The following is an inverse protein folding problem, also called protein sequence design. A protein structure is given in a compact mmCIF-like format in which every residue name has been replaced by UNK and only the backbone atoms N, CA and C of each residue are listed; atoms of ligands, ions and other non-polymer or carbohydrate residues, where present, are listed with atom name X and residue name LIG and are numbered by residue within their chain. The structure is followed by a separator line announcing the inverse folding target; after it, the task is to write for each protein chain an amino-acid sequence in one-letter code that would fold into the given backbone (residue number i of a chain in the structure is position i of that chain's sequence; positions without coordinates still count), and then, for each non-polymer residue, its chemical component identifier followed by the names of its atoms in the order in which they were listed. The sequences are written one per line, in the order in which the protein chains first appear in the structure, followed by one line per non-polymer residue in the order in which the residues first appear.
data_IF_823008659695
#
_entry.id   IF_823008659695
#
_cell.length_a   1.000
_cell.length_b   1.000
_cell.length_c   1.000
_cell.angle_alpha   90.00
_cell.angle_beta   90.00
_cell.angle_gamma   90.00
#
_symmetry.space_group_name_H-M   'P 1'
#
loop_
_entity.id
_entity.type
_entity.pdbx_description
1 polymer ?
#
# COMPACT_ATOMS: atom_id res chain seq x y z
N UNK A 1 -14.29 -20.48 -8.30
CA UNK A 1 -13.85 -20.72 -7.10
C UNK A 1 -14.93 -19.52 -5.93
N UNK A 2 -14.25 -17.74 -6.53
CA UNK A 2 -15.26 -17.19 -5.40
C UNK A 2 -16.69 -16.82 -5.61
N UNK A 3 -17.17 -17.11 -6.89
CA UNK A 3 -18.77 -17.08 -7.75
C UNK A 3 -18.86 -18.57 -6.94
N UNK A 4 -18.29 -19.81 -7.07
CA UNK A 4 -19.03 -20.70 -6.70
C UNK A 4 -19.19 -21.10 -5.27
N UNK A 5 -18.29 -20.08 -4.15
CA UNK A 5 -18.27 -19.88 -2.64
C UNK A 5 -19.49 -18.98 -2.14
N UNK A 6 -19.75 -18.11 -3.18
CA UNK A 6 -21.14 -17.03 -3.00
C UNK A 6 -22.59 -18.26 -3.41
N UNK A 7 -22.61 -18.52 -4.60
CA UNK A 7 -23.47 -19.84 -4.51
C UNK A 7 -24.19 -21.07 -3.42
N UNK A 8 -22.65 -21.36 -3.12
CA UNK A 8 -22.69 -22.47 -2.15
C UNK A 8 -23.11 -21.54 -0.53
N UNK A 9 -23.15 -20.54 -0.26
CA UNK A 9 -23.33 -19.40 0.48
C UNK A 9 -24.62 -18.92 0.65
N UNK A 10 -25.07 -18.69 -0.53
CA UNK A 10 -26.71 -18.41 -0.83
C UNK A 10 -27.57 -19.61 -0.61
N UNK A 11 -27.64 -20.57 -0.78
CA UNK A 11 -27.99 -21.83 -0.54
C UNK A 11 -29.03 -21.76 0.83
N UNK A 12 -30.24 -22.43 0.83
CA UNK A 12 -31.08 -21.80 1.94
C UNK A 12 -30.51 -22.79 2.99
N UNK A 13 -29.72 -24.30 2.43
CA UNK A 13 -29.16 -25.11 2.92
C UNK A 13 -27.37 -25.04 2.69
N UNK A 14 -26.91 -24.98 3.79
CA UNK A 14 -25.11 -24.56 3.18
C UNK A 14 -24.26 -26.00 3.58
N UNK A 15 -23.74 -26.26 2.92
CA UNK A 15 -23.12 -27.64 2.94
C UNK A 15 -21.75 -26.85 3.04
N UNK A 16 -21.19 -26.93 4.65
CA UNK A 16 -19.95 -26.21 4.69
C UNK A 16 -18.74 -27.24 4.48
N UNK A 17 -18.66 -28.42 4.10
CA UNK A 17 -17.88 -29.13 3.87
C UNK A 17 -16.99 -29.11 2.33
N UNK A 18 -18.43 -28.42 1.56
CA UNK A 18 -18.20 -27.87 -0.13
C UNK A 18 -17.48 -26.31 0.31
N UNK A 19 -17.61 -25.86 1.15
CA UNK A 19 -17.42 -24.33 1.71
C UNK A 19 -15.91 -24.50 1.98
N UNK A 20 -15.41 -25.32 2.99
CA UNK A 20 -14.34 -25.64 3.02
C UNK A 20 -13.31 -26.28 2.10
N UNK A 21 -13.72 -26.79 0.89
CA UNK A 21 -12.98 -27.25 -0.10
C UNK A 21 -12.93 -25.96 -0.39
N UNK A 22 -13.85 -25.12 -0.89
CA UNK A 22 -13.58 -23.89 -1.72
C UNK A 22 -12.75 -23.29 -1.21
N UNK A 23 -12.89 -22.62 -0.04
CA UNK A 23 -11.92 -21.88 0.94
C UNK A 23 -10.82 -22.43 0.95
N UNK A 24 -10.19 -23.78 0.97
CA UNK A 24 -8.84 -24.80 0.67
C UNK A 24 -8.22 -24.17 -0.71
N UNK A 25 -9.18 -24.06 -1.68
CA UNK A 25 -8.47 -24.22 -3.12
C UNK A 25 -8.26 -22.51 -3.30
N UNK A 26 -9.15 -21.79 -2.72
CA UNK A 26 -8.90 -20.22 -3.37
C UNK A 26 -8.22 -20.15 -2.34
N UNK A 27 -7.68 -20.30 -1.24
CA UNK A 27 -6.11 -19.87 -0.44
C UNK A 27 -4.74 -20.31 -1.63
N UNK A 28 -4.75 -21.85 -1.63
CA UNK A 28 -4.00 -22.34 -2.30
C UNK A 28 -3.53 -21.52 -3.49
N UNK A 29 -4.95 -21.36 -4.39
CA UNK A 29 -4.54 -20.38 -5.68
C UNK A 29 -3.93 -19.06 -5.75
N UNK A 30 -4.49 -18.37 -4.38
CA UNK A 30 -4.16 -16.80 -4.31
C UNK A 30 -2.56 -16.86 -3.80
N UNK A 31 -2.29 -18.32 -3.15
CA UNK A 31 -0.80 -17.78 -2.26
C UNK A 31 0.14 -17.95 -3.37
N UNK A 32 0.00 -18.96 -4.72
CA UNK A 32 0.90 -19.50 -5.53
C UNK A 32 1.20 -18.21 -6.48
N UNK A 33 0.21 -17.15 -6.68
CA UNK A 33 0.78 -15.84 -7.34
C UNK A 33 0.72 -14.97 -6.71
N UNK A 34 1.10 -15.10 -5.19
CA UNK A 34 1.50 -14.02 -4.56
C UNK A 34 0.49 -12.98 -3.83
N UNK A 35 -0.91 -13.38 -3.72
CA UNK A 35 -1.89 -12.52 -3.70
C UNK A 35 -2.16 -12.27 -2.18
N UNK A 36 -1.11 -11.95 -1.39
CA UNK A 36 -0.86 -11.76 0.00
C UNK A 36 -2.65 -11.65 0.68
N UNK A 37 -3.24 -10.48 0.21
CA UNK A 37 -4.71 -9.49 1.00
C UNK A 37 -5.30 -11.07 0.80
N UNK A 38 -5.56 -11.21 -0.35
CA UNK A 38 -6.81 -12.28 -0.54
C UNK A 38 -6.61 -13.73 0.47
N UNK A 39 -5.16 -14.05 0.42
CA UNK A 39 -4.49 -15.15 0.90
C UNK A 39 -5.12 -15.35 2.71
N UNK A 40 -4.61 -14.05 3.06
CA UNK A 40 -5.20 -13.39 4.65
C UNK A 40 -6.29 -13.12 4.81
N UNK A 41 -7.73 -12.72 3.85
CA UNK A 41 -8.71 -13.33 3.79
C UNK A 41 -9.17 -14.48 3.86
N UNK A 42 -8.70 -15.40 3.32
CA UNK A 42 -9.13 -17.17 3.17
C UNK A 42 -8.81 -17.33 4.30
N UNK A 43 -7.45 -17.44 5.26
CA UNK A 43 -7.19 -17.62 6.51
C UNK A 43 -8.27 -17.63 7.67
N UNK A 44 -8.76 -16.51 7.62
CA UNK A 44 -10.13 -16.66 8.75
C UNK A 44 -11.59 -17.06 8.22
N UNK A 45 -11.94 -18.13 7.28
CA UNK A 45 -12.77 -18.77 6.87
C UNK A 45 -12.95 -20.05 7.90
N UNK A 46 -11.52 -20.52 8.45
CA UNK A 46 -11.26 -22.06 9.16
C UNK A 46 -12.10 -21.87 10.15
N UNK A 47 -11.44 -20.47 10.84
CA UNK A 47 -12.63 -20.42 12.31
C UNK A 47 -13.88 -20.27 12.44
N UNK A 48 -14.81 -19.41 10.95
CA UNK A 48 -15.93 -18.87 10.60
C UNK A 48 -16.44 -20.60 9.87
N UNK A 49 -15.80 -21.08 9.43
CA UNK A 49 -16.46 -22.62 8.91
C UNK A 49 -16.90 -23.85 10.70
N UNK A 50 -15.66 -24.01 11.09
CA UNK A 50 -15.87 -24.75 12.44
C UNK A 50 -16.69 -23.91 13.50
N UNK A 51 -17.21 -22.76 12.90
CA UNK A 51 -18.82 -22.09 14.37
C UNK A 51 -19.91 -21.86 13.61
N UNK A 52 -19.44 -22.33 12.32
CA UNK A 52 -21.13 -22.70 11.34
C UNK A 52 -21.32 -21.34 10.91
N UNK A 53 -20.77 -19.71 11.40
CA UNK A 53 -21.08 -18.47 11.45
C UNK A 53 -21.93 -18.41 9.58
N UNK A 54 -22.13 -18.56 9.28
CA UNK A 54 -22.91 -17.88 8.40
C UNK A 54 -22.80 -16.38 7.53
N UNK A 55 -22.83 -15.43 8.74
CA UNK A 55 -22.84 -14.13 8.85
C UNK A 55 -21.15 -13.61 8.63
N UNK A 56 -20.20 -14.17 9.29
CA UNK A 56 -18.98 -14.26 9.18
C UNK A 56 -18.19 -14.47 7.98
N UNK A 57 -19.28 -15.75 7.11
CA UNK A 57 -18.64 -16.19 6.07
C UNK A 57 -18.90 -15.64 5.34
N UNK A 58 -19.94 -14.94 5.12
CA UNK A 58 -21.06 -13.74 3.83
C UNK A 58 -19.58 -12.49 4.20
N UNK A 59 -19.20 -11.81 5.01
CA UNK A 59 -18.86 -11.00 5.35
C UNK A 59 -17.22 -11.04 4.53
N UNK A 60 -16.86 -12.59 5.11
CA UNK A 60 -15.51 -12.70 4.40
C UNK A 60 -15.01 -13.08 3.20
N UNK A 61 -16.59 -13.72 2.92
CA UNK A 61 -16.53 -13.64 1.32
C UNK A 61 -16.42 -12.33 0.55
N UNK A 62 -17.19 -11.33 1.14
CA UNK A 62 -17.43 -9.82 0.57
C UNK A 62 -16.07 -9.30 0.48
N UNK A 63 -15.19 -9.52 1.77
CA UNK A 63 -13.83 -9.01 1.43
C UNK A 63 -12.77 -9.50 0.59
N UNK A 64 -12.73 -11.07 0.54
CA UNK A 64 -12.31 -11.72 -0.31
C UNK A 64 -12.55 -11.13 -1.95
N UNK A 65 -13.94 -10.77 -2.35
CA UNK A 65 -14.16 -10.24 -3.75
C UNK A 65 -13.66 -9.06 -3.66
N UNK A 66 -13.62 -8.34 -2.65
CA UNK A 66 -12.77 -6.98 -2.77
C UNK A 66 -11.44 -6.97 -3.10
N UNK A 67 -10.71 -7.82 -2.49
CA UNK A 67 -9.24 -7.99 -2.30
C UNK A 67 -9.13 -8.00 -3.75
N UNK A 68 -9.68 -9.39 -4.34
CA UNK A 68 -9.55 -9.81 -5.58
C UNK A 68 -9.82 -9.26 -7.19
N UNK A 69 -10.71 -8.01 -6.33
CA UNK A 69 -11.11 -6.81 -7.77
C UNK A 69 -10.14 -6.06 -7.45
N UNK A 70 -9.59 -5.41 -6.61
CA UNK A 70 -8.13 -4.89 -6.39
C UNK A 70 -7.41 -5.33 -6.56
N UNK A 71 -6.81 -6.31 -6.66
CA UNK A 71 -5.48 -6.80 -6.65
C UNK A 71 -5.74 -6.89 -8.48
N UNK A 72 -6.88 -7.53 -8.92
CA UNK A 72 -7.01 -7.53 -10.53
C UNK A 72 -6.53 -6.19 -11.40
N UNK A 73 -7.06 -4.86 -10.67
CA UNK A 73 -7.07 -3.64 -11.26
C UNK A 73 -5.57 -3.35 -11.46
N UNK A 74 -4.68 -3.56 -10.22
CA UNK A 74 -3.51 -3.04 -9.58
C UNK A 74 -2.66 -3.86 -11.08
N UNK A 75 -2.93 -5.42 -11.46
CA UNK A 75 -2.46 -6.09 -12.08
C UNK A 75 -2.50 -5.53 -13.61
N UNK A 76 -3.92 -5.19 -14.17
CA UNK A 76 -4.29 -4.54 -15.46
C UNK A 76 -3.58 -3.62 -15.69
N UNK A 77 -2.92 -2.58 -14.76
CA UNK A 77 -2.13 -1.32 -14.80
C UNK A 77 -1.01 -1.92 -15.24
N UNK A 78 -0.24 -2.61 -14.37
CA UNK A 78 1.05 -3.00 -14.67
C UNK A 78 2.15 -3.76 -15.94
N UNK A 79 0.54 -4.38 -15.96
CA UNK A 79 0.63 -5.18 -17.43
C UNK A 79 0.48 -4.12 -18.70
N UNK A 80 -0.49 -3.42 -18.69
CA UNK A 80 -0.57 -2.46 -19.49
C UNK A 80 0.88 -1.44 -19.64
N UNK A 81 1.37 -1.33 -18.49
CA UNK A 81 2.51 0.03 -18.47
C UNK A 81 3.62 -0.88 -18.77
N UNK A 82 4.10 -2.05 -18.62
CA UNK A 82 4.75 -3.29 -19.07
C UNK A 82 4.84 -3.66 -20.56
N UNK A 83 3.74 -3.55 -21.12
CA UNK A 83 3.04 -3.74 -22.44
C UNK A 83 3.74 -2.46 -23.51
N UNK A 84 3.56 -1.75 -23.14
CA UNK A 84 3.75 -0.29 -23.52
C UNK A 84 5.67 0.05 -23.25
N UNK A 85 6.22 0.13 -22.20
CA UNK A 85 7.62 -0.21 -21.66
C UNK A 85 8.26 -1.01 -23.15
N UNK A 86 7.70 -2.36 -23.22
CA UNK A 86 8.11 -3.28 -24.39
C UNK A 86 8.06 -2.88 -25.78
N UNK A 87 6.63 -1.80 -26.21
CA UNK A 87 6.79 -1.47 -27.69
C UNK A 87 7.67 -0.31 -27.98
N UNK A 88 7.85 0.37 -26.70
CA UNK A 88 8.98 1.93 -27.09
C UNK A 88 10.12 1.23 -26.68
N UNK A 89 10.39 -0.10 -26.72
CA UNK A 89 11.57 -0.72 -27.04
C UNK A 89 12.58 -0.97 -25.70
N UNK A 90 12.05 -0.46 -24.34
CA UNK A 90 12.19 -0.66 -23.29
C UNK A 90 12.64 -2.11 -22.44
N UNK A 91 13.06 -2.08 -21.01
CA UNK A 91 13.06 -2.94 -20.51
C UNK A 91 12.63 -3.07 -19.41
N UNK A 92 11.73 -3.70 -18.77
CA UNK A 92 10.99 -3.91 -17.89
C UNK A 92 12.08 -4.12 -16.59
N UNK A 93 11.93 -3.19 -15.75
CA UNK A 93 13.22 -3.12 -14.67
C UNK A 93 13.00 -4.87 -13.63
N UNK A 94 13.13 -5.73 -12.83
CA UNK A 94 13.57 -6.75 -12.29
C UNK A 94 12.72 -6.57 -11.02
N UNK A 95 11.64 -7.11 -10.10
CA UNK A 95 11.32 -6.42 -9.24
C UNK A 95 11.88 -6.30 -8.06
N UNK A 96 13.28 -6.30 -7.97
CA UNK A 96 14.11 -6.57 -6.81
C UNK A 96 14.95 -5.35 -7.01
N UNK A 97 14.56 -4.64 -7.46
CA UNK A 97 16.20 -3.71 -8.43
C UNK A 97 16.30 -2.52 -7.05
N UNK A 98 17.13 -2.45 -6.51
CA UNK A 98 17.38 -1.09 -5.78
C UNK A 98 16.91 0.34 -6.56
N UNK A 99 16.61 0.91 -5.97
CA UNK A 99 15.95 2.53 -6.77
C UNK A 99 17.80 2.65 -6.68
N UNK A 100 18.06 3.59 -7.94
CA UNK A 100 19.41 3.96 -8.25
C UNK A 100 19.64 5.07 -7.25
N UNK A 101 20.63 4.89 -6.64
CA UNK A 101 21.13 5.85 -5.04
C UNK A 101 21.07 7.01 -6.13
N UNK A 102 20.79 8.70 -5.59
CA UNK A 102 21.41 9.89 -5.62
C UNK A 102 22.97 9.62 -6.28
N UNK A 103 23.27 10.22 -7.25
CA UNK A 103 24.41 10.29 -7.51
C UNK A 103 24.80 11.43 -6.84
N UNK A 104 25.99 11.22 -5.75
CA UNK A 104 26.73 12.15 -4.99
C UNK A 104 27.90 13.71 -5.00
N UNK A 105 26.89 14.15 -6.78
CA UNK A 105 27.86 14.67 -7.27
C UNK A 105 26.83 16.36 -7.76
N UNK A 106 26.09 16.94 -6.26
CA UNK A 106 25.78 18.39 -6.30
C UNK A 106 26.31 19.12 -5.01
N UNK A 107 26.72 18.77 -4.38
CA UNK A 107 27.51 19.73 -3.21
C UNK A 107 28.73 19.85 -2.90
N UNK A 108 29.31 20.59 -3.74
CA UNK A 108 30.76 20.74 -3.87
C UNK A 108 31.23 22.20 -4.40
N UNK A 109 30.10 23.30 -4.17
CA UNK A 109 30.13 24.59 -4.75
C UNK A 109 31.04 25.07 -2.77
N UNK A 110 32.48 25.48 -3.42
CA UNK A 110 34.17 26.16 -2.22
C UNK A 110 32.98 26.94 -2.09
N UNK A 111 33.12 28.03 -0.62
CA UNK A 111 33.10 28.95 -0.18
C UNK A 111 34.11 29.94 -0.86
N UNK A 112 34.16 30.88 -1.92
CA UNK A 112 35.17 32.00 -2.16
C UNK A 112 35.45 32.60 -0.60
N UNK A 113 36.55 32.55 -0.96
CA UNK A 113 37.02 33.71 0.48
C UNK A 113 37.40 34.95 -0.20
N UNK A 114 36.60 35.77 -0.31
CA UNK A 114 36.83 37.38 -0.75
C UNK A 114 36.75 37.92 -0.02
N UNK A 115 37.82 38.61 0.85
CA UNK A 115 38.21 39.25 1.97
C UNK A 115 38.37 40.48 0.99
N UNK A 116 37.57 41.76 1.80
CA UNK A 116 37.15 43.10 1.42
C UNK A 116 36.97 43.83 2.90
N UNK A 117 37.98 44.95 3.04
CA UNK A 117 37.05 45.69 4.15
C UNK A 117 36.47 47.05 3.89
N UNK A 118 36.10 47.60 5.18
CA UNK A 118 35.92 49.01 5.45
C UNK A 118 34.54 49.68 4.69
N UNK A 119 33.54 50.46 5.42
CA UNK A 119 33.66 51.23 6.77
C UNK A 119 32.53 51.83 6.99
N UNK A 120 32.26 51.68 8.46
CA UNK A 120 31.54 52.70 9.09
C UNK A 120 30.23 53.64 8.93
N UNK A 121 29.21 53.38 10.21
CA UNK A 121 28.21 55.01 10.66
C UNK A 121 27.06 54.81 10.08
N UNK A 122 26.30 54.93 11.73
CA UNK A 122 24.91 55.47 11.70
C UNK A 122 24.72 54.84 12.78
N UNK A 123 23.90 55.53 14.14
CA UNK A 123 23.74 55.33 14.97
C UNK A 123 22.00 55.44 15.07
N UNK A 124 21.23 54.44 16.26
CA UNK A 124 20.46 54.87 17.18
C UNK A 124 19.67 53.39 17.41
N UNK A 125 19.79 53.31 18.77
CA UNK A 125 18.99 53.09 20.12
C UNK A 125 18.57 53.88 20.65
N UNK A 126 17.15 53.61 21.47
CA UNK A 126 16.05 52.65 21.66
C UNK A 126 14.81 53.28 22.32
N UNK A 127 13.96 52.23 22.25
CA UNK A 127 12.86 52.23 23.21
C UNK A 127 12.00 51.05 23.08
N UNK A 128 11.78 50.09 23.94
CA UNK A 128 11.12 50.50 25.17
C UNK A 128 9.65 49.94 25.03
N UNK A 129 9.23 48.80 26.15
CA UNK A 129 8.25 47.83 26.08
C UNK A 129 7.68 47.03 25.64
N UNK A 130 6.66 45.95 26.03
CA UNK A 130 6.78 45.45 27.75
C UNK A 130 6.01 44.21 27.30
N UNK A 131 6.24 43.45 28.82
CA UNK A 131 6.16 42.21 29.22
C UNK A 131 4.60 41.75 29.04
N UNK A 132 4.30 40.75 29.51
CA UNK A 132 2.67 40.07 29.35
C UNK A 132 2.53 38.30 29.28
N UNK A 133 2.88 37.96 30.37
CA UNK A 133 2.43 36.60 30.79
C UNK A 133 0.63 36.92 30.89
N UNK A 134 0.03 35.51 30.68
CA UNK A 134 -0.87 34.72 31.37
C UNK A 134 -1.59 34.07 30.20
N UNK A 135 -1.66 32.53 30.45
CA UNK A 135 -2.02 31.59 30.95
C UNK A 135 -3.22 31.90 31.77
N UNK A 136 -3.97 30.76 31.74
CA UNK A 136 -5.84 30.34 32.38
C UNK A 136 -6.53 30.12 30.83
N UNK A 137 -7.50 29.57 30.76
CA UNK A 137 -7.91 28.02 31.66
C UNK A 137 -8.81 27.60 30.89
#
# INVERSE_FOLDING_TARGET
MLNEMHVALENPVVDYKIVRQLAHKLRGSSASVGAFRVTETCSAFRGLIDLQNLQGLKQCLYRAHYENKTLKKHLEVLFKLEKKIKEAGGTVPPLNSEPPRPDPAADQAQPDTGSGAASSSGNNAPSLGNAGQSSRT
#
